data_IF_420161191416
#
_entry.id   IF_420161191416
#
_cell.length_a   1.000
_cell.length_b   1.000
_cell.length_c   1.000
_cell.angle_alpha   90.00
_cell.angle_beta   90.00
_cell.angle_gamma   90.00
#
_symmetry.space_group_name_H-M   'P 1'
#
loop_
_entity.id
_entity.type
_entity.pdbx_description
1 polymer ?
#
# COMPACT_ATOMS: atom_id res chain seq x y z
N UNK A 1 -33.40 -40.87 13.55
CA UNK A 1 -33.76 -40.12 11.70
C UNK A 1 -33.83 -38.97 12.13
N UNK A 2 -33.39 -38.01 11.72
CA UNK A 2 -31.84 -37.31 10.75
C UNK A 2 -31.66 -35.99 11.40
N UNK A 3 -30.43 -35.52 12.46
CA UNK A 3 -30.05 -34.73 12.90
C UNK A 3 -28.51 -34.14 11.91
N UNK A 4 -28.95 -33.26 10.66
CA UNK A 4 -28.37 -33.16 9.57
C UNK A 4 -27.24 -32.13 10.06
N UNK A 5 -26.15 -32.77 11.05
CA UNK A 5 -24.92 -31.54 11.73
C UNK A 5 -24.53 -30.69 10.18
N UNK A 6 -24.68 -30.08 9.76
CA UNK A 6 -24.11 -29.08 9.07
C UNK A 6 -22.82 -28.99 9.65
N UNK A 7 -21.40 -29.44 8.93
CA UNK A 7 -20.22 -29.38 9.13
C UNK A 7 -19.80 -28.11 8.53
N UNK A 8 -19.25 -27.13 9.92
CA UNK A 8 -18.57 -26.03 9.45
C UNK A 8 -17.18 -26.14 8.99
N UNK A 9 -16.89 -25.75 7.71
CA UNK A 9 -15.64 -26.11 7.55
C UNK A 9 -14.38 -25.03 8.40
N UNK A 10 -14.04 -25.85 9.05
CA UNK A 10 -12.95 -24.83 9.77
C UNK A 10 -11.45 -24.53 8.69
N UNK A 11 -11.87 -23.57 7.82
CA UNK A 11 -11.42 -22.77 7.14
C UNK A 11 -10.13 -22.19 7.85
N UNK A 12 -8.58 -22.77 7.68
CA UNK A 12 -7.53 -22.65 8.56
C UNK A 12 -7.29 -21.11 7.71
N UNK A 13 -6.69 -20.35 9.06
CA UNK A 13 -6.18 -18.63 8.51
C UNK A 13 -5.02 -18.74 7.38
N UNK A 14 -4.55 -19.97 7.29
CA UNK A 14 -3.02 -19.90 6.54
C UNK A 14 -3.41 -20.54 5.02
N UNK A 15 -4.82 -20.52 4.37
CA UNK A 15 -5.35 -21.36 3.12
C UNK A 15 -5.19 -20.17 2.16
N UNK A 16 -5.05 -18.91 2.41
CA UNK A 16 -5.19 -18.27 1.14
C UNK A 16 -3.88 -18.46 0.23
N UNK A 17 -3.49 -17.84 -0.98
CA UNK A 17 -2.74 -18.52 -1.86
C UNK A 17 -2.90 -17.74 -2.82
N UNK A 18 -2.28 -16.44 -3.59
CA UNK A 18 -1.82 -16.00 -4.73
C UNK A 18 -1.57 -16.67 -5.91
N UNK A 19 -2.48 -16.65 -6.74
CA UNK A 19 -2.48 -17.55 -7.97
C UNK A 19 -2.92 -16.91 -9.13
N UNK A 20 -2.33 -15.03 -9.14
CA UNK A 20 -3.17 -14.54 -10.19
C UNK A 20 -4.02 -13.86 -9.93
N UNK A 21 -5.13 -13.77 -8.96
CA UNK A 21 -6.46 -13.15 -9.05
C UNK A 21 -6.44 -11.52 -9.38
N UNK A 22 -7.65 -11.02 -9.73
CA UNK A 22 -7.99 -9.66 -10.31
C UNK A 22 -7.89 -9.05 -8.85
N UNK A 23 -7.33 -8.00 -9.22
CA UNK A 23 -6.73 -7.10 -7.91
C UNK A 23 -8.46 -6.23 -8.12
N UNK A 24 -9.02 -6.12 -6.58
CA UNK A 24 -10.18 -5.93 -6.65
C UNK A 24 -10.07 -5.52 -4.94
N UNK A 25 -11.52 -5.23 -4.40
CA UNK A 25 -11.89 -4.62 -2.78
C UNK A 25 -11.79 -6.36 -2.23
N UNK A 26 -12.45 -7.20 -2.57
CA UNK A 26 -12.26 -8.43 -2.29
C UNK A 26 -11.04 -9.17 -1.83
N UNK A 27 -9.83 -9.00 -3.24
CA UNK A 27 -9.01 -9.41 -3.03
C UNK A 27 -8.03 -8.36 -1.87
N UNK A 28 -8.11 -7.62 -1.58
CA UNK A 28 -7.64 -6.54 -0.57
C UNK A 28 -8.27 -7.01 1.04
N UNK A 29 -9.21 -7.59 0.78
CA UNK A 29 -10.19 -7.99 2.02
C UNK A 29 -9.49 -8.88 2.81
N UNK A 30 -8.76 -10.52 1.26
CA UNK A 30 -8.12 -11.27 1.60
C UNK A 30 -6.65 -11.41 1.95
N UNK A 31 -6.02 -10.51 1.66
CA UNK A 31 -4.53 -10.13 1.90
C UNK A 31 -4.57 -9.76 3.30
N UNK A 32 -5.46 -8.90 3.59
CA UNK A 32 -5.49 -7.75 4.91
C UNK A 32 -5.72 -8.84 5.83
N UNK A 33 -6.90 -9.93 5.76
CA UNK A 33 -7.52 -10.58 6.14
C UNK A 33 -5.90 -12.16 6.48
N UNK A 34 -5.16 -11.97 5.99
CA UNK A 34 -4.29 -12.94 5.93
C UNK A 34 -3.12 -12.32 6.77
N UNK A 35 -3.04 -11.09 6.58
CA UNK A 35 -1.79 -10.42 7.62
C UNK A 35 -2.62 -10.38 8.73
N UNK A 36 -3.65 -10.18 9.33
CA UNK A 36 -4.22 -9.63 10.75
C UNK A 36 -4.35 -11.31 11.50
N UNK A 37 -4.87 -12.24 10.29
CA UNK A 37 -4.97 -13.37 10.63
C UNK A 37 -3.27 -14.17 10.99
N UNK A 38 -2.35 -13.85 11.09
CA UNK A 38 -1.27 -13.84 11.63
C UNK A 38 -0.56 -12.78 12.38
N UNK A 39 -1.61 -12.12 12.58
CA UNK A 39 -1.20 -11.19 14.05
C UNK A 39 -0.63 -9.75 13.13
N UNK A 40 -0.48 -9.56 12.23
CA UNK A 40 -0.22 -8.46 11.10
C UNK A 40 -1.18 -7.63 11.53
N UNK A 41 -1.32 -6.36 12.31
CA UNK A 41 -2.19 -5.37 11.99
C UNK A 41 -1.96 -4.61 11.17
N UNK A 42 -2.65 -3.88 10.27
CA UNK A 42 -2.05 -2.79 8.91
C UNK A 42 -3.14 -2.18 8.81
N UNK A 43 -3.34 -1.51 7.71
CA UNK A 43 -4.26 0.01 7.26
C UNK A 43 -3.54 0.03 5.80
N UNK A 44 -4.48 0.01 4.83
CA UNK A 44 -4.91 0.23 3.62
C UNK A 44 -4.59 1.63 2.73
N UNK A 45 -3.85 2.26 2.22
CA UNK A 45 -3.55 3.81 1.77
C UNK A 45 -3.72 3.56 -0.10
N UNK A 46 -3.98 4.81 -0.52
CA UNK A 46 -3.48 5.20 -1.80
C UNK A 46 -4.79 4.59 -2.92
N UNK A 47 -4.78 4.16 -4.27
CA UNK A 47 -5.53 4.25 -5.36
C UNK A 47 -6.89 2.74 -4.28
N UNK A 48 -6.56 1.99 -4.27
CA UNK A 48 -7.71 1.04 -3.47
C UNK A 48 -8.24 1.37 -2.51
N UNK A 49 -7.99 2.05 -1.17
CA UNK A 49 -8.48 2.99 -0.84
C UNK A 49 -9.13 4.05 -1.36
N UNK A 50 -9.08 4.78 -2.37
CA UNK A 50 -9.84 5.69 -2.87
C UNK A 50 -11.37 4.85 -3.40
N UNK A 51 -10.82 3.96 -4.17
CA UNK A 51 -11.87 2.55 -4.38
C UNK A 51 -12.83 2.25 -3.62
N UNK A 52 -12.74 1.72 -2.38
CA UNK A 52 -13.53 1.75 -1.06
C UNK A 52 -14.38 3.76 -1.19
N UNK A 53 -14.00 4.36 -1.09
CA UNK A 53 -14.68 5.44 -0.85
C UNK A 53 -15.37 5.56 -2.27
N UNK A 54 -15.26 5.60 -2.99
CA UNK A 54 -16.39 5.40 -4.56
C UNK A 54 -15.74 5.98 -5.34
N UNK A 55 -14.08 6.10 -5.43
CA UNK A 55 -13.21 7.04 -6.74
C UNK A 55 -13.29 5.63 -7.75
N UNK A 56 -13.54 6.13 -9.44
CA UNK A 56 -13.41 5.43 -10.02
C UNK A 56 -11.96 5.85 -10.21
N UNK A 57 -10.93 4.92 -9.75
CA UNK A 57 -9.67 5.10 -10.21
C UNK A 57 -9.22 4.11 -10.75
N UNK A 58 -7.89 4.12 -11.72
CA UNK A 58 -7.01 3.09 -12.07
C UNK A 58 -6.41 2.75 -11.23
N UNK A 59 -6.51 1.36 -10.42
CA UNK A 59 -5.14 0.89 -9.44
C UNK A 59 -4.42 0.49 -10.29
N UNK A 60 -2.89 1.74 -9.93
CA UNK A 60 -1.19 0.98 -10.29
C UNK A 60 -0.86 0.59 -8.84
N UNK A 61 -1.67 0.24 -7.68
CA UNK A 61 -0.77 -0.26 -6.64
C UNK A 61 -1.68 -0.31 -5.43
N UNK A 62 -1.01 -1.53 -4.22
CA UNK A 62 -2.13 -1.69 -3.75
C UNK A 62 -1.31 -1.09 -2.27
N UNK A 63 -1.24 -0.23 -1.47
CA UNK A 63 -0.17 0.03 -0.47
C UNK A 63 -0.72 0.08 0.81
N UNK A 64 0.19 -0.83 2.18
CA UNK A 64 -0.32 -1.47 3.33
C UNK A 64 0.76 -0.87 4.08
N UNK A 65 0.26 -0.18 5.24
CA UNK A 65 1.32 0.06 6.22
C UNK A 65 1.54 -0.40 7.52
N UNK A 66 2.66 -1.12 7.69
CA UNK A 66 2.78 -2.27 8.65
C UNK A 66 3.58 -1.68 9.77
N UNK A 67 3.60 -2.21 11.24
CA UNK A 67 4.09 -1.90 11.88
C UNK A 67 6.01 -1.68 11.70
N UNK A 68 6.44 -1.31 12.43
CA UNK A 68 8.18 -1.50 11.60
C UNK A 68 8.54 -3.19 12.36
N UNK A 69 8.43 -3.20 13.43
CA UNK A 69 8.21 -4.69 14.01
C UNK A 69 8.32 -5.97 13.59
N UNK A 70 7.12 -5.41 12.54
CA UNK A 70 6.45 -6.78 12.13
C UNK A 70 7.00 -7.11 10.48
N UNK A 71 7.61 -5.98 9.99
CA UNK A 71 7.91 -5.61 8.49
C UNK A 71 8.26 -7.42 7.94
N UNK A 72 9.33 -7.69 8.33
CA UNK A 72 10.11 -8.95 8.27
C UNK A 72 8.95 -10.29 8.11
N UNK A 73 8.21 -9.62 9.18
CA UNK A 73 7.03 -11.19 9.42
C UNK A 73 6.26 -11.35 8.11
N UNK A 74 5.60 -9.66 7.71
CA UNK A 74 4.76 -9.64 6.94
C UNK A 74 5.30 -9.88 5.73
N UNK A 75 6.22 -9.86 5.27
CA UNK A 75 7.17 -10.32 4.27
C UNK A 75 6.85 -11.90 3.90
N UNK A 76 7.28 -11.94 5.25
CA UNK A 76 7.84 -13.77 5.22
C UNK A 76 5.86 -14.41 5.30
N UNK A 77 5.03 -14.27 5.57
CA UNK A 77 3.77 -14.43 5.48
C UNK A 77 3.22 -14.52 4.12
N UNK A 78 3.62 -13.28 3.34
CA UNK A 78 3.10 -12.72 2.00
C UNK A 78 3.80 -13.61 1.04
N UNK A 79 5.15 -13.88 1.11
CA UNK A 79 6.11 -15.04 0.38
C UNK A 79 5.44 -16.38 0.66
N UNK A 80 5.01 -16.87 1.31
CA UNK A 80 4.30 -18.27 2.12
C UNK A 80 3.04 -18.39 1.26
N UNK A 81 2.12 -16.96 1.50
CA UNK A 81 0.66 -17.09 0.25
C UNK A 81 1.07 -17.14 -1.04
N UNK A 82 2.49 -17.02 -1.43
CA UNK A 82 2.62 -16.75 -2.93
C UNK A 82 3.02 -15.82 -3.66
N UNK A 83 3.12 -14.69 -3.12
CA UNK A 83 3.60 -13.71 -3.01
C UNK A 83 4.81 -13.43 -3.82
N UNK A 84 5.20 -13.18 -5.04
CA UNK A 84 6.25 -12.62 -5.49
C UNK A 84 7.51 -11.58 -5.48
N UNK A 85 8.06 -11.29 -4.69
CA UNK A 85 9.56 -10.06 -4.45
C UNK A 85 10.73 -9.87 -5.39
N UNK A 86 11.17 -11.47 -5.87
CA UNK A 86 12.00 -11.30 -6.68
C UNK A 86 12.33 -10.50 -7.88
N UNK A 87 13.42 -11.01 -8.79
CA UNK A 87 13.67 -9.77 -9.72
C UNK A 87 12.40 -9.68 -10.98
N UNK A 88 12.27 -8.74 -11.46
CA UNK A 88 11.34 -8.54 -12.73
C UNK A 88 12.42 -8.13 -14.17
N UNK A 89 12.44 -8.96 -15.12
CA UNK A 89 12.81 -8.49 -16.40
C UNK A 89 12.41 -7.76 -16.83
N UNK A 90 13.11 -6.51 -17.51
CA UNK A 90 12.18 -5.18 -18.52
C UNK A 90 12.11 -5.79 -19.55
N UNK A 91 10.77 -5.48 -19.86
CA UNK A 91 10.37 -5.90 -21.63
C UNK A 91 9.98 -5.04 -22.33
N UNK A 92 10.22 -4.77 -23.76
CA UNK A 92 9.88 -3.83 -24.66
C UNK A 92 8.95 -3.04 -24.98
N UNK A 93 8.95 -1.83 -24.85
CA UNK A 93 7.45 -0.75 -25.40
C UNK A 93 7.50 -0.10 -26.50
N UNK A 94 6.63 0.31 -26.98
CA UNK A 94 6.29 1.71 -28.05
C UNK A 94 6.41 2.72 -27.12
N UNK A 95 7.39 3.90 -27.91
CA UNK A 95 7.83 5.53 -27.42
C UNK A 95 6.40 5.81 -27.28
N UNK A 96 5.53 5.48 -27.55
CA UNK A 96 4.09 6.53 -27.30
C UNK A 96 3.45 5.87 -25.71
N UNK A 97 3.94 4.56 -25.50
CA UNK A 97 3.69 4.33 -23.96
C UNK A 97 4.54 4.40 -23.01
N UNK A 98 5.27 5.50 -22.91
CA UNK A 98 6.41 6.22 -21.81
C UNK A 98 5.54 7.55 -21.89
N UNK A 99 4.58 7.96 -21.03
CA UNK A 99 3.52 8.51 -20.40
C UNK A 99 4.46 10.25 -20.25
N UNK A 100 5.56 9.53 -19.42
CA UNK A 100 6.50 10.85 -18.88
C UNK A 100 7.64 11.38 -19.51
N UNK A 101 7.90 10.30 -20.34
CA UNK A 101 9.15 11.01 -21.04
C UNK A 101 9.09 11.87 -22.38
N UNK A 102 7.82 11.08 -22.84
CA UNK A 102 7.51 12.50 -23.85
C UNK A 102 7.59 13.61 -23.40
N UNK A 103 6.95 14.10 -22.30
CA UNK A 103 6.70 15.39 -21.62
C UNK A 103 7.88 16.13 -21.14
N UNK A 104 8.67 15.25 -20.61
CA UNK A 104 10.06 16.22 -20.56
C UNK A 104 11.47 16.23 -21.62
N UNK A 105 11.20 16.19 -22.58
CA UNK A 105 11.90 16.04 -23.96
C UNK A 105 13.64 15.76 -23.39
N UNK A 106 14.29 14.70 -22.95
CA UNK A 106 15.04 14.30 -22.05
C UNK A 106 15.24 13.11 -23.22
N UNK A 107 15.18 12.64 -23.80
CA UNK A 107 15.73 11.87 -24.73
C UNK A 107 16.81 12.16 -26.06
N UNK A 108 18.13 12.01 -25.78
CA UNK A 108 18.90 11.28 -26.71
C UNK A 108 18.43 10.66 -27.85
N UNK A 109 18.87 11.31 -29.01
CA UNK A 109 18.33 10.72 -30.34
C UNK A 109 19.11 8.75 -30.66
N UNK A 110 19.76 8.24 -29.56
CA UNK A 110 19.83 7.07 -29.77
C UNK A 110 18.96 5.74 -30.16
N UNK A 111 18.63 5.13 -30.85
CA UNK A 111 17.94 3.74 -31.44
C UNK A 111 17.99 2.71 -30.49
N UNK A 112 18.03 3.19 -28.84
CA UNK A 112 17.80 1.60 -28.34
C UNK A 112 16.08 1.97 -27.84
N UNK A 113 16.18 0.05 -27.49
CA UNK A 113 14.56 -0.35 -27.90
C UNK A 113 14.15 0.53 -26.52
N UNK A 114 12.60 1.08 -26.22
CA UNK A 114 12.50 1.48 -24.94
C UNK A 114 11.98 0.52 -24.08
N UNK A 115 12.25 0.62 -23.10
CA UNK A 115 12.17 -0.71 -21.69
C UNK A 115 11.44 0.10 -20.96
N UNK A 116 10.37 -1.34 -20.54
CA UNK A 116 9.42 -0.67 -19.19
C UNK A 116 9.91 -2.18 -18.57
N UNK A 117 10.10 -1.52 -16.82
CA UNK A 117 10.29 -2.58 -15.76
C UNK A 117 8.87 -3.49 -15.92
N UNK A 118 7.54 -2.27 -16.07
CA UNK A 118 6.32 -3.13 -15.62
C UNK A 118 5.92 -2.70 -14.10
N UNK A 119 6.70 -2.30 -12.91
CA UNK A 119 6.76 -2.07 -11.89
C UNK A 119 7.04 -0.80 -11.74
N UNK A 120 6.19 0.24 -11.07
CA UNK A 120 5.75 1.18 -10.75
C UNK A 120 7.16 1.62 -9.69
N UNK A 121 7.55 0.99 -9.03
CA UNK A 121 8.56 1.15 -7.89
C UNK A 121 9.73 1.01 -8.78
N UNK A 122 10.68 0.41 -9.42
CA UNK A 122 11.35 0.23 -10.48
C UNK A 122 11.65 1.64 -11.66
N UNK A 123 10.23 2.08 -11.88
CA UNK A 123 10.47 3.46 -12.61
C UNK A 123 10.86 4.26 -12.02
N UNK A 124 9.90 4.49 -10.34
CA UNK A 124 10.27 5.50 -9.73
C UNK A 124 11.58 5.69 -8.84
N UNK A 125 12.17 4.37 -9.19
CA UNK A 125 13.13 4.24 -8.32
C UNK A 125 14.49 4.41 -9.28
N UNK A 126 14.25 4.23 -10.82
CA UNK A 126 15.50 4.65 -11.60
C UNK A 126 15.06 6.06 -12.09
N UNK A 127 13.68 6.44 -12.22
CA UNK A 127 13.53 8.24 -12.36
C UNK A 127 13.89 9.13 -11.66
N UNK A 128 14.03 8.83 -10.12
CA UNK A 128 14.14 9.57 -8.69
C UNK A 128 15.28 9.61 -8.36
N UNK A 129 16.47 8.33 -8.92
CA UNK A 129 17.62 8.21 -8.84
C UNK A 129 18.20 9.52 -7.99
N UNK A 130 18.17 10.62 -8.81
CA UNK A 130 19.28 11.92 -8.37
C UNK A 130 18.47 12.59 -7.29
N UNK A 131 16.91 12.56 -7.41
CA UNK A 131 16.19 13.47 -6.83
C UNK A 131 15.54 13.03 -5.22
N UNK A 132 16.04 11.60 -5.13
CA UNK A 132 15.23 10.62 -4.23
C UNK A 132 13.69 10.53 -4.54
N UNK A 133 13.48 9.53 -4.45
CA UNK A 133 11.82 8.81 -4.38
C UNK A 133 11.34 9.55 -3.07
N UNK A 134 10.12 10.70 -2.92
CA UNK A 134 9.51 10.70 -1.82
C UNK A 134 8.65 9.99 -1.01
N UNK A 135 7.87 8.80 -2.08
CA UNK A 135 7.40 7.67 -1.69
C UNK A 135 7.86 6.37 -1.84
N UNK A 136 8.43 6.05 -0.87
CA UNK A 136 9.26 4.76 -1.34
C UNK A 136 9.12 3.48 -0.60
N UNK A 137 8.27 2.49 -1.14
CA UNK A 137 8.29 1.39 -0.31
C UNK A 137 9.10 0.56 0.45
N UNK A 138 9.21 -0.19 1.58
CA UNK A 138 10.26 -0.90 2.01
C UNK A 138 10.28 -2.12 1.37
N UNK A 139 8.90 -2.50 0.82
CA UNK A 139 9.32 -3.95 0.56
C UNK A 139 8.05 -4.14 -0.39
N UNK A 140 8.37 -4.56 -2.34
CA UNK A 140 7.43 -4.71 -3.31
C UNK A 140 6.85 -6.39 -3.48
N UNK A 141 6.02 -6.48 -3.83
CA UNK A 141 5.32 -7.58 -4.30
C UNK A 141 4.75 -7.49 -5.74
N UNK A 142 5.35 -8.00 -7.05
CA UNK A 142 4.52 -8.42 -7.66
C UNK A 142 3.82 -8.78 -8.70
N UNK A 143 2.38 -8.01 -8.64
CA UNK A 143 1.20 -9.49 -9.24
C UNK A 143 1.39 -9.40 -10.33
N UNK A 144 0.53 -10.73 -10.48
CA UNK A 144 0.69 -10.60 -12.21
C UNK A 144 -0.05 -9.71 -12.85
N UNK A 145 0.72 -9.19 -14.36
CA UNK A 145 -0.01 -8.63 -15.33
C UNK A 145 -1.09 -8.62 -15.53
N UNK A 146 -2.08 -7.78 -15.47
CA UNK A 146 -2.96 -8.64 -16.09
C UNK A 146 -3.13 -8.35 -17.84
N UNK A 147 -3.59 -9.32 -18.65
CA UNK A 147 -3.46 -9.26 -20.15
C UNK A 147 -3.90 -8.01 -20.91
N UNK A 148 -2.50 -7.66 -21.52
CA UNK A 148 -3.26 -6.47 -22.33
C UNK A 148 -2.74 -4.92 -21.93
N UNK A 149 -2.93 -4.93 -20.56
CA UNK A 149 -2.28 -3.94 -19.64
C UNK A 149 -0.61 -3.63 -19.78
N UNK A 150 -0.07 -2.28 -19.73
CA UNK A 150 1.05 -2.24 -19.72
C UNK A 150 1.56 -2.07 -18.36
N UNK A 151 2.85 -2.83 -17.83
CA UNK A 151 3.08 -2.84 -16.30
C UNK A 151 1.88 -3.68 -15.86
N UNK A 152 2.02 -3.91 -14.68
CA UNK A 152 1.75 -4.67 -13.17
C UNK A 152 1.14 -4.38 -11.92
N UNK A 153 0.06 -4.36 -11.09
CA UNK A 153 0.07 -3.45 -9.99
C UNK A 153 0.99 -4.66 -8.95
N UNK A 154 1.84 -3.56 -7.94
CA UNK A 154 2.41 -3.83 -7.23
C UNK A 154 1.57 -4.24 -5.70
N UNK A 155 2.13 -4.84 -4.68
CA UNK A 155 1.59 -5.06 -3.25
C UNK A 155 2.29 -4.35 -2.53
N UNK A 156 2.51 -3.01 -1.62
CA UNK A 156 3.82 -2.27 -1.68
C UNK A 156 3.57 -2.62 -0.01
N UNK A 157 4.29 -2.87 0.74
CA UNK A 157 4.36 -2.12 2.26
C UNK A 157 5.43 -1.10 2.74
N UNK A 158 4.84 0.10 3.40
CA UNK A 158 5.22 0.45 4.20
C UNK A 158 6.06 0.97 5.53
N UNK A 159 6.98 1.03 6.11
CA UNK A 159 6.97 1.41 7.39
C UNK A 159 6.49 2.63 8.04
N UNK A 160 5.33 2.04 9.00
CA UNK A 160 4.78 2.97 9.83
C UNK A 160 5.36 4.11 10.00
N UNK A 161 6.32 3.87 10.85
CA UNK A 161 7.17 5.39 12.01
C UNK A 161 7.60 5.82 10.30
N UNK A 162 7.86 5.27 9.33
CA UNK A 162 8.90 6.26 7.98
C UNK A 162 7.82 6.60 7.94
N UNK A 163 6.59 6.75 6.96
CA UNK A 163 5.16 7.65 6.72
C UNK A 163 4.30 8.31 7.52
N UNK A 164 4.11 7.79 8.61
CA UNK A 164 2.56 8.07 9.21
C UNK A 164 2.65 8.21 10.56
N UNK A 165 4.25 8.52 11.23
CA UNK A 165 4.72 8.25 12.67
C UNK A 165 3.19 9.81 13.41
N UNK A 166 2.98 10.49 12.83
CA UNK A 166 2.04 11.42 13.37
C UNK A 166 0.75 10.43 14.24
N UNK A 167 0.75 9.38 13.13
CA UNK A 167 -0.80 8.49 13.51
C UNK A 167 -0.14 7.55 14.04
N UNK A 168 -1.33 6.90 15.12
CA UNK A 168 -1.63 6.13 15.73
C UNK A 168 -1.22 4.56 15.08
N UNK A 169 0.23 3.73 15.53
CA UNK A 169 0.18 2.70 15.06
C UNK A 169 -1.15 1.63 14.91
N UNK A 170 -1.05 1.12 13.50
CA UNK A 170 -2.13 -0.28 13.63
C UNK A 170 -1.97 -0.87 14.79
N UNK A 171 -3.15 -1.21 14.84
CA UNK A 171 -3.22 -2.34 16.25
C UNK A 171 -4.49 -3.14 15.33
N UNK A 172 -4.11 -4.89 16.03
CA UNK A 172 -5.30 -5.96 15.47
C UNK A 172 -6.63 -5.22 16.01
N UNK A 173 -7.20 -4.30 16.87
CA UNK A 173 -8.53 -4.57 17.36
C UNK A 173 -8.18 -2.67 17.22
N UNK A 174 -9.41 -2.14 17.05
CA UNK A 174 -9.78 -0.36 17.36
C UNK A 174 -9.81 -0.27 18.10
N UNK A 175 -8.91 1.19 18.37
CA UNK A 175 -9.03 1.47 19.68
C UNK A 175 -10.18 2.70 19.62
N UNK A 176 -9.66 3.65 20.52
CA UNK A 176 -10.53 4.50 20.53
C UNK A 176 -10.23 5.67 19.76
N UNK A 177 -8.78 5.84 19.51
CA UNK A 177 -8.05 6.93 19.14
C UNK A 177 -8.45 6.82 17.52
N UNK A 178 -8.12 4.81 17.43
CA UNK A 178 -8.21 4.99 15.49
C UNK A 178 -9.74 5.44 15.06
N UNK A 179 -10.37 5.92 15.59
CA UNK A 179 -11.93 6.41 15.18
C UNK A 179 -11.97 7.91 14.35
N UNK A 180 -10.95 8.57 14.76
CA UNK A 180 -10.67 9.60 14.00
C UNK A 180 -9.34 9.54 12.71
N UNK A 181 -8.68 8.66 12.71
CA UNK A 181 -7.37 7.99 11.83
C UNK A 181 -8.01 7.71 11.05
N UNK A 182 -8.81 6.75 11.47
CA UNK A 182 -8.99 5.34 9.98
C UNK A 182 -10.81 4.79 10.23
N UNK A 183 -11.02 4.33 8.85
CA UNK A 183 -12.28 3.99 8.27
C UNK A 183 -12.07 2.79 7.92
N UNK A 184 -13.28 1.83 8.66
CA UNK A 184 -13.16 0.82 8.04
C UNK A 184 -14.32 0.60 7.24
N UNK A 185 -13.80 -0.51 6.20
CA UNK A 185 -14.46 -1.08 5.10
C UNK A 185 -15.97 -1.04 5.58
N UNK A 186 -16.77 -1.33 6.88
CA UNK A 186 -17.72 -1.44 7.05
C UNK A 186 -18.63 -0.02 7.51
N UNK A 187 -17.95 0.92 7.71
CA UNK A 187 -18.50 2.20 8.25
C UNK A 187 -19.56 2.64 6.82
N UNK A 188 -20.98 3.06 7.59
CA UNK A 188 -21.93 3.29 6.57
C UNK A 188 -21.74 4.68 5.63
N UNK A 189 -20.88 5.29 6.20
CA UNK A 189 -20.22 6.34 5.57
C UNK A 189 -19.92 6.24 3.91
N UNK A 190 -19.62 5.31 3.66
CA UNK A 190 -18.67 4.64 2.71
C UNK A 190 -20.07 4.31 1.46
N UNK A 191 -19.56 4.42 -0.24
CA UNK A 191 -20.50 3.67 -0.95
C UNK A 191 -21.34 3.01 -0.73
N UNK A 192 -20.39 1.59 -0.43
CA UNK A 192 -20.76 0.38 -0.09
C UNK A 192 -19.78 -0.13 0.91
N UNK A 193 -20.37 -0.36 1.65
CA UNK A 193 -20.30 -0.95 3.12
C UNK A 193 -19.81 -2.28 3.48
N UNK A 194 -18.40 -3.25 3.43
CA UNK A 194 -18.55 -4.40 3.38
C UNK A 194 -17.16 -5.09 3.93
N UNK A 195 -17.68 -6.36 4.29
CA UNK A 195 -17.03 -7.36 5.09
C UNK A 195 -16.36 -8.53 4.27
N UNK A 196 -15.35 -9.30 4.53
CA UNK A 196 -14.56 -9.90 3.81
C UNK A 196 -14.64 -11.81 4.88
N UNK A 197 -14.91 -12.37 3.52
CA UNK A 197 -15.03 -14.13 4.63
C UNK A 197 -15.22 -14.28 6.35
N UNK A 198 -15.58 -15.74 6.51
CA UNK A 198 -16.23 -16.06 7.62
C UNK A 198 -16.43 -15.25 8.56
N UNK A 199 -14.64 -14.68 8.98
CA UNK A 199 -15.06 -13.99 10.39
C UNK A 199 -15.43 -12.33 9.90
N UNK A 200 -16.13 -12.11 9.09
CA UNK A 200 -16.73 -10.72 8.84
C UNK A 200 -15.38 -9.64 9.24
N UNK A 201 -14.01 -9.98 8.09
CA UNK A 201 -12.86 -8.66 8.19
C UNK A 201 -13.45 -7.68 7.78
N UNK A 202 -12.93 -6.55 8.23
CA UNK A 202 -13.23 -5.21 7.75
C UNK A 202 -12.30 -4.76 7.44
N UNK A 203 -11.63 -4.30 6.00
CA UNK A 203 -10.55 -3.66 5.99
C UNK A 203 -10.22 -2.41 6.66
N UNK A 204 -9.15 -2.05 7.50
CA UNK A 204 -9.05 -1.01 8.04
C UNK A 204 -8.15 0.07 7.08
N UNK A 205 -8.67 1.63 7.09
CA UNK A 205 -8.28 2.47 5.81
C UNK A 205 -7.63 3.42 6.55
N UNK A 206 -6.89 4.60 6.19
CA UNK A 206 -6.22 5.73 6.36
C UNK A 206 -7.72 6.60 6.06
N UNK A 207 -7.97 7.38 6.99
CA UNK A 207 -8.92 8.76 6.72
C UNK A 207 -8.45 9.31 5.33
N UNK A 208 -9.45 10.26 4.83
CA UNK A 208 -9.01 10.51 3.78
C UNK A 208 -8.30 12.32 4.09
N UNK A 209 -8.85 12.45 5.71
CA UNK A 209 -8.36 13.87 6.00
C UNK A 209 -6.66 13.26 6.50
N UNK A 210 -6.33 12.59 7.40
CA UNK A 210 -5.19 12.51 7.93
C UNK A 210 -4.38 11.89 6.32
N UNK A 211 -4.46 11.24 5.50
CA UNK A 211 -3.42 10.90 4.30
C UNK A 211 -3.10 12.06 3.73
N UNK A 212 -4.06 13.42 3.56
CA UNK A 212 -3.48 14.37 3.43
C UNK A 212 -2.85 15.02 4.00
N UNK A 213 -3.02 15.17 5.94
CA UNK A 213 -1.93 15.36 6.61
C UNK A 213 -0.60 14.86 6.69
N UNK A 214 -0.46 13.28 6.79
CA UNK A 214 0.33 12.80 6.44
C UNK A 214 1.30 13.28 5.20
N UNK A 215 0.71 13.75 3.76
CA UNK A 215 1.66 13.34 2.88
C UNK A 215 1.92 15.30 2.90
N UNK A 216 1.41 16.22 3.44
CA UNK A 216 2.11 17.97 3.83
C UNK A 216 2.99 17.30 4.74
N UNK A 217 3.15 16.62 5.81
CA UNK A 217 4.24 16.38 7.13
C UNK A 217 5.20 15.94 6.46
N UNK A 218 5.24 14.43 5.23
CA UNK A 218 6.02 14.03 4.40
C UNK A 218 6.58 15.34 3.21
N UNK A 219 5.99 16.27 2.91
CA UNK A 219 6.60 17.10 1.67
C UNK A 219 7.23 17.90 2.96
N UNK A 220 6.64 18.52 3.90
CA UNK A 220 7.24 19.27 4.67
C UNK A 220 9.13 18.41 5.26
N UNK A 221 9.08 17.37 5.69
CA UNK A 221 10.12 16.62 6.04
C UNK A 221 11.25 16.75 5.05
N UNK A 222 10.98 16.48 3.63
CA UNK A 222 11.91 16.30 2.43
C UNK A 222 12.39 17.38 1.82
N UNK A 223 11.31 18.60 1.94
CA UNK A 223 11.66 19.81 1.33
C UNK A 223 12.80 20.23 2.73
N UNK A 224 12.04 20.54 3.50
CA UNK A 224 12.94 21.42 4.96
C UNK A 224 13.96 20.83 5.81
N UNK A 225 14.01 19.22 5.82
CA UNK A 225 14.89 18.84 6.48
C UNK A 225 16.61 18.48 5.56
N UNK A 226 17.66 19.19 5.88
CA UNK A 226 18.78 18.63 5.23
C UNK A 226 19.27 17.46 5.14
N UNK A 227 19.63 16.86 4.06
CA UNK A 227 20.00 15.25 4.13
C UNK A 227 21.16 14.85 4.85
N UNK A 228 21.51 15.49 5.52
CA UNK A 228 22.61 15.43 6.99
C UNK A 228 22.62 15.53 8.52
N UNK A 229 21.53 15.54 8.72
CA UNK A 229 20.94 15.35 10.17
C UNK A 229 20.51 13.66 10.39
N UNK A 230 21.13 12.82 10.23
CA UNK A 230 20.92 11.70 11.39
C UNK A 230 21.20 11.77 12.82
N UNK A 231 20.17 11.83 13.59
CA UNK A 231 20.68 11.80 15.05
C UNK A 231 20.01 12.71 15.28
N UNK A 232 18.85 12.83 16.01
CA UNK A 232 17.67 13.21 17.13
C UNK A 232 16.33 13.91 16.66
N UNK A 233 15.05 13.43 17.18
CA UNK A 233 14.07 14.16 17.35
C UNK A 233 13.44 15.06 16.72
N UNK A 234 13.36 15.17 15.35
CA UNK A 234 12.81 15.49 14.29
C UNK A 234 11.04 15.36 14.30
N UNK A 235 10.73 14.28 14.70
CA UNK A 235 8.94 14.12 15.13
C UNK A 235 8.79 15.33 16.01
N UNK A 236 9.62 16.01 16.97
CA UNK A 236 9.54 16.85 17.96
C UNK A 236 8.51 17.82 17.15
N UNK A 237 9.99 18.66 17.13
CA UNK A 237 10.17 19.47 15.63
C UNK A 237 8.52 19.70 15.16
N UNK A 238 8.41 18.93 14.24
CA UNK A 238 7.29 19.09 13.09
C UNK A 238 5.67 18.31 13.77
N UNK A 239 5.98 18.32 15.36
CA UNK A 239 5.06 18.20 16.85
C UNK A 239 4.59 19.48 16.83
N UNK A 240 5.64 19.99 17.07
CA UNK A 240 5.58 21.45 17.88
C UNK A 240 5.11 22.66 16.38
N UNK A 241 5.47 21.93 15.40
CA UNK A 241 4.90 23.13 14.23
C UNK A 241 3.55 23.08 14.01
N UNK A 242 3.13 21.82 13.93
CA UNK A 242 1.65 21.50 13.70
C UNK A 242 0.63 21.53 14.13
N UNK A 243 0.68 20.73 15.77
CA UNK A 243 -0.05 21.00 16.40
C UNK A 243 -0.32 22.54 17.71
N UNK A 244 0.92 23.09 17.37
CA UNK A 244 0.34 24.94 17.78
C UNK A 244 -0.37 25.40 16.94
N UNK A 245 -0.38 25.24 15.88
CA UNK A 245 -1.53 25.67 14.55
C UNK A 245 -2.73 25.34 14.81
N UNK A 246 -3.16 24.20 15.37
CA UNK A 246 -4.58 23.57 15.88
C UNK A 246 -5.04 24.56 17.02
N UNK A 247 -4.47 25.23 17.32
CA UNK A 247 -5.33 25.91 18.56
C UNK A 247 -7.04 26.73 18.28
#
# INVERSE_FOLDING_TARGET
>A
MDETETSVSNENPGAFKYTGQTVNEAFVGKVTQLLVGNGIPNFLFGDMMLRFFGCETDVLSINLSIPDELMDEAVRVLRQAGFYDGPIEPFEVEESQCFLDFRLGRFHRDQRPHLAWGCRYFDDHEYYRHSGAWWLPTHVFHLRQTPGKLGHVDLNLFMHSRYFWDLPVPTLAPTEYDQNSYVLSTDRRLPTPVCFGPGRHAVKMISPARLVEALILLTYRDLHLPRRRWFSDWHDDLFVIFKMVSG
#
